data_IF_648719571542
#
_entry.id   IF_648719571542
#
_cell.length_a   1.000
_cell.length_b   1.000
_cell.length_c   1.000
_cell.angle_alpha   90.00
_cell.angle_beta   90.00
_cell.angle_gamma   90.00
#
_symmetry.space_group_name_H-M   'P 1'
#
loop_
_entity.id
_entity.type
_entity.pdbx_description
1 polymer ?
#
# COMPACT_ATOMS: atom_id res chain seq x y z
N UNK A 1 -5.21 20.81 -6.54
CA UNK A 1 -4.22 19.80 -6.09
C UNK A 1 -5.18 18.80 -4.77
N UNK A 2 -6.50 19.07 -3.97
CA UNK A 2 -6.87 18.69 -3.34
C UNK A 2 -7.43 16.78 -3.51
N UNK A 3 -7.96 16.98 -4.85
CA UNK A 3 -8.68 15.10 -5.63
C UNK A 3 -7.29 14.24 -5.75
N UNK A 4 -5.76 15.52 -6.38
CA UNK A 4 -4.70 14.39 -6.29
C UNK A 4 -4.23 14.09 -4.94
N UNK A 5 -4.16 14.54 -3.92
CA UNK A 5 -3.83 14.54 -2.27
C UNK A 5 -4.71 13.28 -1.96
N UNK A 6 -6.18 13.40 -2.31
CA UNK A 6 -6.84 12.08 -1.65
C UNK A 6 -6.89 11.00 -2.55
N UNK A 7 -6.56 11.06 -4.10
CA UNK A 7 -6.34 9.50 -4.63
C UNK A 7 -4.71 8.89 -4.32
N UNK A 8 -3.70 9.94 -4.16
CA UNK A 8 -2.89 9.32 -3.59
C UNK A 8 -2.42 8.58 -1.92
N UNK A 9 -3.55 9.19 -1.36
CA UNK A 9 -3.99 8.45 0.27
C UNK A 9 -4.67 7.12 -0.63
N UNK A 10 -5.80 7.40 -0.82
CA UNK A 10 -6.24 5.99 -1.13
C UNK A 10 -5.49 4.82 -1.66
N UNK A 11 -4.61 5.48 -2.62
CA UNK A 11 -4.08 4.32 -3.51
C UNK A 11 -2.75 3.98 -2.39
N UNK A 12 -2.16 4.50 -1.76
CA UNK A 12 -1.00 4.11 -0.77
C UNK A 12 -2.10 3.32 0.30
N UNK A 13 -2.93 3.61 0.98
CA UNK A 13 -3.99 2.84 1.81
C UNK A 13 -4.29 1.76 1.36
N UNK A 14 -4.56 1.19 -0.14
CA UNK A 14 -4.93 0.08 -0.63
C UNK A 14 -3.89 -1.08 -0.46
N UNK A 15 -2.06 -0.27 -1.06
CA UNK A 15 -1.23 -0.96 -1.04
C UNK A 15 -0.84 -1.25 -0.01
N UNK A 16 -1.41 -1.28 1.68
CA UNK A 16 -0.93 -1.82 2.80
C UNK A 16 -1.88 -2.90 3.17
N UNK A 17 -2.73 -3.22 2.09
CA UNK A 17 -3.67 -4.40 2.39
C UNK A 17 -3.29 -5.50 1.17
N UNK A 18 -2.27 -5.26 0.38
CA UNK A 18 -1.98 -6.40 -0.72
C UNK A 18 -0.89 -7.55 0.05
N UNK A 19 0.00 -6.99 0.95
CA UNK A 19 0.50 -7.83 1.62
C UNK A 19 -0.53 -9.01 2.43
N UNK A 20 -1.60 -8.73 2.97
CA UNK A 20 -2.65 -9.44 3.32
C UNK A 20 -3.28 -10.34 2.69
N UNK A 21 -3.61 -9.98 1.13
CA UNK A 21 -3.96 -10.66 0.60
C UNK A 21 -3.15 -11.95 -0.03
N UNK A 22 -1.55 -11.53 -0.59
CA UNK A 22 -0.77 -12.15 -0.63
C UNK A 22 -0.57 -13.54 0.44
N UNK A 23 -0.87 -13.01 1.84
CA UNK A 23 -0.55 -13.68 2.77
C UNK A 23 -1.88 -14.60 2.83
N UNK A 24 -3.06 -14.30 2.55
CA UNK A 24 -3.80 -15.46 2.39
C UNK A 24 -3.96 -15.95 1.42
N UNK A 25 -3.86 -15.51 0.07
CA UNK A 25 -2.83 -16.65 -1.27
C UNK A 25 -1.96 -17.79 -0.78
N UNK A 26 -1.30 -17.05 -0.05
CA UNK A 26 -0.39 -18.46 0.54
C UNK A 26 -0.55 -19.02 1.42
N UNK A 27 -1.44 -18.78 2.46
CA UNK A 27 -2.10 -19.65 3.02
C UNK A 27 -3.13 -20.91 2.27
N UNK A 28 -4.06 -20.36 1.75
CA UNK A 28 -4.64 -21.53 0.37
C UNK A 28 -3.81 -22.31 -0.09
N UNK A 29 -2.79 -21.47 -0.56
CA UNK A 29 -1.80 -22.44 -1.64
C UNK A 29 -1.01 -23.04 -1.01
N UNK A 30 -0.52 -22.76 0.42
CA UNK A 30 0.39 -24.17 1.20
C UNK A 30 -0.92 -24.90 1.84
N UNK A 31 -1.81 -24.99 1.87
CA UNK A 31 -3.04 -25.73 1.61
C UNK A 31 -3.30 -26.65 1.03
N UNK A 32 -2.80 -26.56 -0.74
CA UNK A 32 -2.98 -26.68 -1.57
C UNK A 32 -1.56 -27.63 -2.05
N UNK A 33 -0.39 -27.48 -0.87
CA UNK A 33 0.69 -27.88 -1.60
C UNK A 33 1.12 -27.27 -2.37
N UNK A 34 0.90 -25.93 -3.15
CA UNK A 34 1.67 -24.94 -3.79
C UNK A 34 2.22 -24.36 -3.18
N UNK A 35 3.89 -24.29 -3.88
CA UNK A 35 5.19 -23.41 -3.36
C UNK A 35 4.81 -22.02 -3.98
N UNK A 36 4.47 -21.17 -3.11
CA UNK A 36 4.47 -19.88 -2.95
C UNK A 36 6.00 -19.21 -2.80
N UNK A 37 6.82 -18.83 -3.54
CA UNK A 37 8.15 -17.85 -3.25
C UNK A 37 7.63 -16.76 -3.28
N UNK A 38 7.80 -16.21 -2.02
CA UNK A 38 7.56 -13.96 -2.19
C UNK A 38 8.60 -14.02 -1.19
N UNK A 39 9.45 -13.03 -1.72
CA UNK A 39 10.65 -12.67 -0.72
C UNK A 39 9.98 -11.86 -0.21
N UNK A 40 10.89 -12.02 1.93
CA UNK A 40 10.51 -11.05 2.48
C UNK A 40 10.64 -9.66 2.20
N UNK A 41 12.18 -8.98 1.33
CA UNK A 41 12.06 -7.92 0.30
C UNK A 41 10.71 -7.62 -0.27
N UNK A 42 10.00 -8.24 -1.25
CA UNK A 42 8.83 -7.58 -1.57
C UNK A 42 7.58 -7.32 -1.08
N UNK A 43 7.77 -7.95 0.14
CA UNK A 43 6.91 -7.45 1.62
C UNK A 43 6.96 -5.80 1.81
N UNK A 44 8.21 -5.82 2.19
CA UNK A 44 9.18 -4.67 2.72
C UNK A 44 8.67 -3.58 1.75
N UNK A 45 9.30 -3.47 0.48
CA UNK A 45 8.71 -2.93 -0.66
C UNK A 45 7.30 -2.47 -0.92
N UNK A 46 6.37 -2.84 -0.74
CA UNK A 46 5.06 -3.08 -0.90
C UNK A 46 4.58 -2.16 0.55
N UNK A 47 5.27 -1.89 1.94
CA UNK A 47 4.68 -1.38 2.82
C UNK A 47 5.74 0.18 2.85
N UNK A 48 6.74 0.45 2.15
CA UNK A 48 7.59 1.41 1.89
C UNK A 48 6.90 1.98 0.95
N UNK A 49 6.61 1.82 -0.30
CA UNK A 49 5.78 2.54 -1.12
C UNK A 49 4.50 2.86 -0.90
N UNK A 50 3.89 2.30 -0.09
CA UNK A 50 2.21 2.55 0.49
C UNK A 50 2.29 3.72 1.47
N UNK A 51 3.34 3.64 2.71
CA UNK A 51 4.34 4.67 3.38
C UNK A 51 3.83 6.10 2.58
N UNK A 52 4.88 5.76 1.14
CA UNK A 52 5.73 7.21 1.12
C UNK A 52 4.51 7.79 -0.12
N UNK A 53 3.65 7.10 -0.44
CA UNK A 53 2.33 7.38 -1.44
C UNK A 53 1.14 7.61 0.24
N UNK A 54 1.07 7.16 1.01
CA UNK A 54 0.52 8.27 2.04
C UNK A 54 0.87 9.73 2.71
N UNK A 55 2.19 9.52 2.80
CA UNK A 55 2.87 10.72 3.07
C UNK A 55 2.79 12.07 2.08
N UNK A 56 2.78 11.12 0.71
CA UNK A 56 2.85 12.72 -0.06
C UNK A 56 1.58 13.12 -0.19
N UNK A 57 0.17 12.10 -0.30
CA UNK A 57 -1.12 12.69 0.15
C UNK A 57 -1.42 12.96 0.92
N UNK A 58 -1.44 12.98 1.84
CA UNK A 58 -1.02 14.02 3.11
C UNK A 58 -0.34 15.51 3.23
N UNK A 59 0.91 15.24 2.64
CA UNK A 59 1.37 16.36 1.60
C UNK A 59 0.91 17.06 1.48
N UNK A 60 0.12 16.72 -0.04
CA UNK A 60 -0.87 17.54 -0.77
C UNK A 60 -1.47 17.95 -0.33
N UNK A 61 -2.68 17.34 0.86
CA UNK A 61 -3.14 17.82 1.28
C UNK A 61 -3.63 19.04 2.12
N UNK A 62 -2.68 18.43 2.79
CA UNK A 62 -2.21 19.90 3.92
C UNK A 62 -1.89 21.03 3.09
N UNK A 63 -1.19 21.37 2.28
CA UNK A 63 -0.52 22.08 1.30
C UNK A 63 -2.13 23.01 0.40
N UNK A 64 -3.07 22.39 0.69
CA UNK A 64 -4.68 22.85 -0.37
C UNK A 64 -5.29 23.13 0.85
N UNK A 65 -5.13 22.84 2.27
CA UNK A 65 -5.71 23.31 3.70
C UNK A 65 -5.33 24.55 4.13
N UNK A 66 -4.02 24.61 3.59
CA UNK A 66 -3.37 26.00 4.22
C UNK A 66 -2.90 26.86 3.52
N UNK A 67 -3.55 26.33 1.97
CA UNK A 67 -3.45 28.01 0.97
C UNK A 67 -4.76 28.50 0.82
N UNK A 68 -5.71 27.51 1.94
CA UNK A 68 -6.68 28.27 1.85
C UNK A 68 -7.07 29.20 2.59
#
# INVERSE_FOLDING_TARGET
MGILGVVLFIVGFLLLFRPVIEWSVRFKNSTQGIQTKVSPATIWTYRIIAIIFILIGFFFSLTFFSIK
#
